data_IF_035029879659
#
_entry.id   IF_035029879659
#
_cell.length_a   1.000
_cell.length_b   1.000
_cell.length_c   1.000
_cell.angle_alpha   90.00
_cell.angle_beta   90.00
_cell.angle_gamma   90.00
#
_symmetry.space_group_name_H-M   'P 1'
#
loop_
_entity.id
_entity.type
_entity.pdbx_description
1 polymer ?
#
# COMPACT_ATOMS: atom_id res chain seq x y z
N UNK A 1 -33.78 -38.50 -52.63
CA UNK A 1 -32.16 -38.92 -52.22
C UNK A 1 -32.14 -36.96 -51.86
N UNK A 2 -32.62 -36.88 -50.56
CA UNK A 2 -32.29 -35.30 -50.70
C UNK A 2 -30.98 -35.07 -49.54
N UNK A 3 -30.23 -34.31 -49.80
CA UNK A 3 -29.26 -33.91 -49.68
C UNK A 3 -29.27 -32.70 -48.90
N UNK A 4 -29.05 -32.81 -47.35
CA UNK A 4 -29.79 -31.82 -46.43
C UNK A 4 -28.10 -31.17 -46.49
N UNK A 5 -28.22 -29.57 -46.77
CA UNK A 5 -26.43 -28.95 -47.10
C UNK A 5 -26.82 -28.19 -44.98
N UNK A 6 -26.54 -28.31 -44.08
CA UNK A 6 -26.43 -27.88 -42.61
C UNK A 6 -25.22 -26.89 -42.60
N UNK A 7 -25.36 -25.84 -43.45
CA UNK A 7 -23.92 -25.05 -43.39
C UNK A 7 -23.72 -24.82 -41.46
N UNK A 8 -22.93 -24.93 -41.19
CA UNK A 8 -22.35 -24.64 -39.71
C UNK A 8 -21.83 -23.26 -39.57
N UNK A 9 -22.97 -22.01 -39.31
CA UNK A 9 -21.83 -20.82 -38.75
C UNK A 9 -21.15 -20.62 -37.89
N UNK A 10 -19.66 -21.28 -37.95
CA UNK A 10 -18.84 -21.30 -36.30
C UNK A 10 -19.42 -19.35 -36.70
N UNK A 11 -19.79 -19.13 -35.29
CA UNK A 11 -19.61 -17.81 -34.56
C UNK A 11 -18.34 -17.95 -34.18
N UNK A 12 -17.49 -16.92 -34.65
CA UNK A 12 -16.63 -16.80 -33.73
C UNK A 12 -16.82 -15.74 -32.39
N UNK A 13 -16.89 -16.33 -31.35
CA UNK A 13 -17.14 -15.44 -30.48
C UNK A 13 -15.96 -14.23 -29.46
N UNK A 14 -15.92 -13.23 -30.78
CA UNK A 14 -14.32 -12.48 -30.30
C UNK A 14 -14.53 -11.49 -30.75
N UNK A 15 -14.88 -11.23 -31.93
CA UNK A 15 -14.63 -10.08 -33.14
C UNK A 15 -15.71 -9.16 -32.07
N UNK A 16 -15.14 -7.95 -31.53
CA UNK A 16 -15.73 -6.99 -31.19
C UNK A 16 -15.85 -5.96 -32.56
N UNK A 17 -16.91 -5.77 -33.35
CA UNK A 17 -16.67 -4.79 -34.40
C UNK A 17 -16.30 -3.66 -33.93
N UNK A 18 -15.71 -2.78 -35.23
CA UNK A 18 -15.36 -1.30 -34.89
C UNK A 18 -15.97 -0.70 -34.74
N UNK A 19 -17.52 -0.47 -34.86
CA UNK A 19 -18.52 0.20 -34.24
C UNK A 19 -18.81 -0.10 -32.48
N UNK A 20 -18.61 -1.37 -32.17
CA UNK A 20 -18.83 -1.82 -30.15
C UNK A 20 -17.45 -1.15 -30.07
N UNK A 21 -16.45 -1.61 -30.78
CA UNK A 21 -15.16 -0.86 -29.98
C UNK A 21 -15.21 0.93 -29.78
N UNK A 22 -15.56 0.99 -30.85
CA UNK A 22 -15.88 2.70 -30.75
C UNK A 22 -17.27 3.05 -29.39
N UNK A 23 -18.24 2.43 -29.45
CA UNK A 23 -19.48 2.58 -28.29
C UNK A 23 -18.29 2.03 -27.08
N UNK A 24 -17.79 1.44 -26.80
CA UNK A 24 -17.07 0.68 -25.35
C UNK A 24 -16.16 1.80 -25.11
N UNK A 25 -15.35 2.57 -26.09
CA UNK A 25 -14.20 3.57 -25.83
C UNK A 25 -15.05 4.98 -25.33
N UNK A 26 -16.44 5.36 -26.19
CA UNK A 26 -16.80 6.44 -26.13
C UNK A 26 -17.50 6.58 -25.04
N UNK A 27 -18.28 5.11 -24.45
CA UNK A 27 -19.13 5.33 -22.80
C UNK A 27 -18.03 5.53 -22.36
N UNK A 28 -17.04 4.52 -22.04
CA UNK A 28 -16.11 4.46 -21.57
C UNK A 28 -15.44 6.02 -20.65
N UNK A 29 -14.75 6.73 -21.86
CA UNK A 29 -14.54 8.16 -21.54
C UNK A 29 -15.72 8.92 -21.19
N UNK A 30 -17.12 9.22 -22.23
CA UNK A 30 -18.22 10.07 -21.42
C UNK A 30 -18.52 9.58 -20.05
N UNK A 31 -18.22 8.53 -19.92
CA UNK A 31 -19.08 8.22 -18.35
C UNK A 31 -17.81 8.08 -16.81
N UNK A 32 -16.47 8.45 -17.39
CA UNK A 32 -15.52 9.11 -16.83
C UNK A 32 -15.48 10.62 -16.38
N UNK A 33 -15.73 11.30 -17.71
CA UNK A 33 -15.75 12.92 -17.70
C UNK A 33 -17.41 13.39 -17.17
N UNK A 34 -18.25 12.38 -16.91
CA UNK A 34 -19.58 12.50 -16.65
C UNK A 34 -19.44 12.56 -15.10
N UNK A 35 -18.96 11.04 -14.61
CA UNK A 35 -18.46 10.82 -13.17
C UNK A 35 -17.54 11.59 -12.56
N UNK A 36 -17.00 12.79 -13.04
CA UNK A 36 -15.70 13.63 -13.06
C UNK A 36 -16.71 14.79 -12.84
N UNK A 37 -17.37 15.25 -13.66
CA UNK A 37 -18.72 16.57 -13.64
C UNK A 37 -19.82 16.49 -12.11
N UNK A 38 -20.39 15.42 -12.11
CA UNK A 38 -20.71 14.62 -10.80
C UNK A 38 -20.61 14.68 -9.98
N UNK A 39 -18.77 14.57 -9.77
CA UNK A 39 -18.24 14.62 -8.69
C UNK A 39 -17.59 15.82 -8.18
N UNK A 40 -17.73 16.68 -9.10
CA UNK A 40 -17.23 18.12 -8.53
C UNK A 40 -19.07 18.96 -8.49
N UNK A 41 -19.80 18.80 -8.88
CA UNK A 41 -21.50 19.18 -8.78
C UNK A 41 -21.41 18.69 -7.01
N UNK A 42 -21.03 17.36 -6.32
CA UNK A 42 -21.32 16.80 -5.36
C UNK A 42 -20.46 17.37 -4.44
N UNK A 43 -19.04 17.46 -5.12
CA UNK A 43 -18.15 18.29 -4.01
C UNK A 43 -18.97 19.86 -4.19
N UNK A 44 -19.20 20.17 -4.98
CA UNK A 44 -19.60 21.44 -4.19
C UNK A 44 -21.19 21.28 -3.42
N UNK A 45 -21.98 20.38 -3.57
CA UNK A 45 -22.98 20.38 -2.92
C UNK A 45 -22.81 19.38 -1.23
N UNK A 46 -21.58 19.24 -0.85
CA UNK A 46 -20.73 18.91 0.11
C UNK A 46 -21.20 17.35 0.76
N UNK A 47 -20.96 16.68 -0.08
CA UNK A 47 -21.13 14.77 -0.09
C UNK A 47 -19.59 14.95 0.09
N UNK A 48 -18.74 15.54 1.12
CA UNK A 48 -17.44 14.32 1.61
C UNK A 48 -18.31 13.97 2.52
N UNK A 49 -17.81 12.44 2.73
CA UNK A 49 -18.33 11.74 3.65
C UNK A 49 -17.59 11.86 5.32
N UNK A 50 -17.04 12.90 5.46
CA UNK A 50 -16.01 13.93 6.31
C UNK A 50 -16.03 15.06 5.92
N UNK A 51 -16.16 16.05 6.27
CA UNK A 51 -15.54 17.17 6.55
C UNK A 51 -14.31 17.64 6.44
N UNK A 52 -13.72 18.15 5.72
CA UNK A 52 -12.20 18.43 5.17
C UNK A 52 -11.60 19.50 6.47
N UNK A 53 -10.92 18.39 7.38
CA UNK A 53 -10.10 19.39 8.64
C UNK A 53 -8.92 19.66 8.44
N UNK A 54 -8.25 19.18 7.89
CA UNK A 54 -6.71 18.81 7.24
C UNK A 54 -6.66 20.31 6.19
N UNK A 55 -5.83 21.24 6.41
CA UNK A 55 -5.38 21.96 5.50
C UNK A 55 -4.10 21.62 4.95
N UNK A 56 -3.25 21.55 5.43
CA UNK A 56 -1.61 21.48 4.81
C UNK A 56 -1.19 19.70 5.22
N UNK A 57 -0.83 18.89 4.42
CA UNK A 57 -0.30 17.57 4.71
C UNK A 57 1.40 18.00 4.48
N UNK A 58 1.94 17.47 5.85
CA UNK A 58 3.21 17.12 5.75
C UNK A 58 4.04 15.53 5.39
N UNK A 59 4.57 14.72 4.58
CA UNK A 59 4.90 13.59 4.12
C UNK A 59 5.76 13.60 4.72
N UNK A 60 6.64 12.72 5.57
CA UNK A 60 8.22 12.44 6.06
C UNK A 60 8.58 11.00 5.23
N UNK A 61 9.14 10.43 4.41
CA UNK A 61 9.11 9.38 4.31
C UNK A 61 10.81 8.90 4.31
N UNK A 62 11.03 7.86 5.24
CA UNK A 62 12.30 7.28 5.23
C UNK A 62 12.44 6.17 3.74
N UNK A 63 13.25 6.51 2.84
CA UNK A 63 13.63 5.85 2.08
C UNK A 63 13.96 4.38 2.37
N UNK A 64 13.67 2.96 2.32
CA UNK A 64 14.27 1.50 2.35
C UNK A 64 13.18 1.25 3.73
N UNK A 65 12.53 2.13 4.19
CA UNK A 65 12.06 1.83 5.58
C UNK A 65 12.76 2.07 6.61
N UNK A 66 12.03 2.02 7.92
CA UNK A 66 12.92 1.93 9.45
C UNK A 66 12.59 0.52 9.70
N UNK A 67 13.24 -0.09 10.50
CA UNK A 67 13.48 -1.61 10.92
C UNK A 67 12.01 -1.02 12.28
N UNK A 68 10.69 -1.50 11.84
CA UNK A 68 9.56 -1.82 12.98
C UNK A 68 10.03 -1.83 14.10
N UNK A 69 11.22 -3.35 14.29
CA UNK A 69 11.26 -4.04 15.30
C UNK A 69 12.34 -2.56 16.31
N UNK A 70 13.11 -1.63 15.78
CA UNK A 70 13.93 -1.19 16.38
C UNK A 70 13.15 0.55 16.70
N UNK A 71 11.82 0.53 15.99
CA UNK A 71 10.77 1.91 16.34
C UNK A 71 10.13 2.00 17.34
N UNK A 72 8.63 0.94 17.24
CA UNK A 72 7.12 1.28 17.56
C UNK A 72 6.95 -0.29 17.46
N UNK A 73 7.50 -1.25 17.18
CA UNK A 73 7.12 -2.65 17.41
C UNK A 73 7.65 -3.33 18.41
N UNK A 74 7.25 -3.52 19.46
CA UNK A 74 8.00 -4.03 20.64
C UNK A 74 8.03 -5.58 20.59
N UNK A 75 8.83 -6.58 20.50
CA UNK A 75 9.33 -7.87 20.25
C UNK A 75 9.65 -8.18 21.38
N UNK A 76 9.28 -8.68 22.25
CA UNK A 76 9.82 -9.18 23.48
C UNK A 76 10.83 -10.65 23.53
N UNK A 77 10.23 -11.24 22.29
CA UNK A 77 10.40 -13.07 22.01
C UNK A 77 11.99 -12.52 21.70
N UNK A 78 12.34 -11.33 21.05
CA UNK A 78 13.35 -10.99 20.21
C UNK A 78 14.58 -10.94 21.24
N UNK A 79 14.33 -10.56 22.46
CA UNK A 79 15.06 -10.69 23.68
C UNK A 79 15.28 -11.68 23.90
N UNK A 80 14.04 -13.04 24.05
CA UNK A 80 14.42 -14.53 24.78
C UNK A 80 15.24 -15.26 23.62
N UNK A 81 14.70 -15.18 22.50
CA UNK A 81 15.69 -15.71 21.53
C UNK A 81 17.04 -15.23 21.11
N UNK A 82 17.69 -14.19 21.34
CA UNK A 82 19.12 -13.15 21.47
C UNK A 82 20.19 -14.44 21.27
N UNK A 83 20.94 -14.29 19.89
CA UNK A 83 22.03 -14.98 20.10
C UNK A 83 21.43 -16.33 19.09
N UNK A 84 20.23 -17.11 19.17
CA UNK A 84 19.86 -18.43 18.67
C UNK A 84 20.01 -18.35 17.20
N UNK A 85 20.41 -19.15 16.58
CA UNK A 85 20.33 -19.72 15.20
C UNK A 85 18.88 -20.05 14.95
N UNK A 86 18.32 -19.60 13.70
CA UNK A 86 16.93 -19.75 13.02
C UNK A 86 17.41 -21.40 12.77
N UNK A 87 16.07 -21.99 13.24
CA UNK A 87 16.18 -23.46 12.37
C UNK A 87 15.88 -23.44 11.00
N UNK A 88 16.76 -25.19 10.48
CA UNK A 88 17.07 -24.75 8.91
C UNK A 88 15.42 -24.77 8.15
N UNK A 89 13.94 -24.96 9.40
CA UNK A 89 12.94 -24.54 8.63
C UNK A 89 12.28 -23.25 8.32
N UNK A 90 13.03 -22.46 9.34
CA UNK A 90 12.88 -21.03 9.17
C UNK A 90 13.69 -19.77 8.46
N UNK A 91 13.93 -20.09 7.31
CA UNK A 91 14.71 -19.68 6.29
C UNK A 91 14.12 -18.26 6.21
N UNK A 92 14.10 -17.46 6.48
CA UNK A 92 13.72 -15.66 5.93
C UNK A 92 13.96 -16.16 4.32
N UNK A 93 12.44 -15.63 3.38
CA UNK A 93 12.18 -15.56 2.17
C UNK A 93 12.94 -14.35 1.71
N UNK A 94 13.77 -14.31 0.77
CA UNK A 94 13.89 -13.59 -0.25
C UNK A 94 15.40 -12.83 -0.22
N UNK A 95 16.55 -13.21 0.39
CA UNK A 95 18.01 -13.30 0.22
C UNK A 95 18.96 -14.45 0.24
N UNK A 96 20.14 -14.16 -0.63
CA UNK A 96 20.83 -15.51 -0.73
C UNK A 96 21.97 -15.86 0.35
N UNK A 97 21.53 -14.93 1.19
CA UNK A 97 22.70 -15.06 2.08
C UNK A 97 22.49 -15.85 3.36
N UNK A 98 22.84 -16.53 3.65
CA UNK A 98 22.23 -17.55 5.30
C UNK A 98 21.96 -16.63 6.04
N UNK A 99 20.75 -16.65 7.36
CA UNK A 99 20.52 -15.88 8.11
C UNK A 99 21.53 -16.29 9.00
N UNK A 100 21.69 -15.04 9.49
CA UNK A 100 22.65 -14.40 11.03
C UNK A 100 21.48 -15.51 12.31
N UNK A 101 22.53 -14.96 13.39
CA UNK A 101 22.23 -15.14 14.66
C UNK A 101 20.15 -14.14 15.01
N UNK A 102 19.47 -14.49 15.71
CA UNK A 102 18.72 -13.62 15.98
C UNK A 102 19.18 -12.70 17.08
N UNK A 103 18.51 -11.20 16.45
CA UNK A 103 19.03 -10.39 17.39
C UNK A 103 18.41 -9.65 17.58
N UNK A 104 17.71 -8.98 19.37
CA UNK A 104 17.20 -8.56 19.97
C UNK A 104 17.43 -6.72 19.30
N UNK A 105 16.70 -6.03 19.92
CA UNK A 105 16.35 -4.59 19.37
C UNK A 105 17.64 -3.76 20.19
N UNK A 106 18.59 -3.21 19.87
CA UNK A 106 19.87 -2.73 20.61
C UNK A 106 19.53 -1.71 21.64
N UNK A 107 18.12 -0.65 20.77
CA UNK A 107 17.33 0.22 21.54
C UNK A 107 16.74 -0.33 22.98
N UNK A 108 16.49 0.73 24.18
CA UNK A 108 15.20 0.32 25.00
C UNK A 108 13.82 0.59 24.40
N UNK A 109 13.19 -0.16 25.34
CA UNK A 109 11.48 0.56 25.03
C UNK A 109 10.71 0.67 26.07
N UNK A 110 9.81 1.32 26.25
CA UNK A 110 9.07 2.20 27.40
C UNK A 110 7.94 2.55 26.98
N UNK A 111 6.61 2.48 27.55
CA UNK A 111 5.80 2.64 27.53
C UNK A 111 5.30 4.51 27.34
N UNK A 112 4.52 4.79 26.52
CA UNK A 112 4.16 6.26 26.51
C UNK A 112 2.87 6.82 26.38
N UNK A 113 2.68 7.87 26.90
CA UNK A 113 1.52 8.38 26.94
C UNK A 113 0.16 7.80 27.92
N UNK A 114 -1.31 7.95 27.36
CA UNK A 114 -2.41 7.47 28.19
C UNK A 114 -2.59 5.87 27.18
N UNK A 115 -2.30 6.05 26.03
CA UNK A 115 -2.51 4.95 25.01
C UNK A 115 -1.73 3.66 25.99
N UNK A 116 -0.52 3.79 26.11
CA UNK A 116 0.42 2.83 26.59
C UNK A 116 1.47 2.53 25.66
N UNK A 117 1.93 3.16 24.42
CA UNK A 117 2.37 2.76 23.21
C UNK A 117 3.77 2.50 23.43
N UNK A 118 4.38 1.33 22.94
CA UNK A 118 5.32 0.64 23.01
C UNK A 118 6.54 1.85 22.11
N UNK A 119 7.38 2.66 22.64
CA UNK A 119 7.85 3.98 21.86
C UNK A 119 9.72 3.28 22.30
N UNK A 120 10.48 2.83 20.97
CA UNK A 120 11.84 2.73 21.24
C UNK A 120 12.82 4.06 21.81
N UNK A 121 13.73 4.48 23.10
CA UNK A 121 14.39 5.18 22.95
C UNK A 121 15.42 5.92 21.73
N UNK A 122 15.02 5.80 20.92
CA UNK A 122 15.59 6.56 19.17
C UNK A 122 14.72 7.64 18.90
N UNK A 123 13.41 7.35 19.74
CA UNK A 123 12.66 8.51 19.13
C UNK A 123 12.03 9.71 20.82
N UNK A 124 12.62 10.07 21.55
CA UNK A 124 12.07 10.44 22.36
C UNK A 124 10.96 11.57 22.41
N UNK A 125 11.14 12.50 21.32
CA UNK A 125 10.35 13.35 20.90
C UNK A 125 9.06 12.88 20.43
N UNK A 126 9.11 12.01 19.68
CA UNK A 126 7.61 10.91 19.34
C UNK A 126 6.85 10.38 20.24
N UNK A 127 7.80 9.87 21.21
CA UNK A 127 7.15 9.43 22.41
C UNK A 127 6.28 10.42 23.09
N UNK A 128 6.80 11.79 23.22
CA UNK A 128 5.64 12.67 23.72
C UNK A 128 4.71 13.04 23.02
N UNK A 129 4.06 12.40 21.99
CA UNK A 129 3.46 13.10 20.65
C UNK A 129 2.17 11.74 20.67
N UNK A 130 2.41 10.37 21.04
CA UNK A 130 1.64 8.93 21.11
C UNK A 130 0.21 9.07 21.23
N UNK A 131 -0.39 10.05 21.98
CA UNK A 131 -1.42 9.95 21.80
C UNK A 131 -1.99 10.54 20.82
N UNK A 132 -1.42 11.71 20.30
CA UNK A 132 -1.78 12.49 19.18
C UNK A 132 -1.19 11.34 17.61
N UNK A 133 -1.01 10.22 17.55
CA UNK A 133 -0.33 10.03 16.51
C UNK A 133 -1.16 8.27 16.34
N UNK A 134 -1.92 8.07 14.92
CA UNK A 134 -2.32 6.82 14.40
C UNK A 134 -1.07 5.82 14.32
N UNK A 135 -1.43 4.90 14.40
CA UNK A 135 0.09 3.68 14.13
C UNK A 135 -0.50 2.45 13.51
N UNK A 136 -0.24 2.32 12.36
CA UNK A 136 -0.56 1.40 11.55
C UNK A 136 0.20 0.59 11.34
N UNK A 137 0.08 -0.60 12.37
CA UNK A 137 1.22 -1.41 12.71
C UNK A 137 0.95 -3.19 11.46
N UNK A 138 -0.01 -3.17 10.71
CA UNK A 138 -0.41 -4.49 10.22
C UNK A 138 0.11 -4.32 8.88
N UNK A 139 0.72 -3.25 8.35
CA UNK A 139 0.83 -2.39 6.94
C UNK A 139 1.91 -4.15 6.31
N UNK A 140 1.13 -4.51 5.04
CA UNK A 140 2.09 -5.01 3.98
C UNK A 140 2.17 -4.71 2.82
N UNK A 141 2.84 -5.23 1.93
CA UNK A 141 3.44 -4.82 0.48
C UNK A 141 3.88 -6.09 -0.20
N UNK A 142 3.39 -6.11 -1.26
CA UNK A 142 3.52 -7.31 -2.31
C UNK A 142 5.11 -7.64 -2.63
N UNK A 143 6.03 -6.69 -2.07
CA UNK A 143 7.39 -7.02 -2.11
C UNK A 143 8.02 -6.55 -1.18
N UNK A 144 9.29 -7.19 -1.22
CA UNK A 144 10.25 -7.33 -0.02
C UNK A 144 11.91 -6.35 -0.34
N UNK A 145 11.69 -6.11 -1.74
CA UNK A 145 12.78 -5.34 -2.30
C UNK A 145 12.21 -3.59 -2.22
N UNK A 146 13.58 -2.49 -1.68
CA UNK A 146 13.24 -1.29 -1.13
C UNK A 146 12.75 -0.71 -2.16
N UNK A 147 13.02 -0.84 -3.82
CA UNK A 147 13.34 0.07 -4.74
C UNK A 147 11.48 -0.10 -4.63
N UNK A 148 11.08 -1.02 -5.51
CA UNK A 148 10.01 -1.10 -6.01
C UNK A 148 8.61 -1.07 -4.41
N UNK A 149 9.24 -1.26 -3.19
CA UNK A 149 8.59 -0.72 -2.06
C UNK A 149 8.50 0.68 -2.05
N UNK A 150 9.86 1.12 -2.61
CA UNK A 150 9.50 2.85 -2.00
C UNK A 150 8.10 3.06 -2.79
N UNK A 151 8.20 2.89 -4.39
CA UNK A 151 7.28 3.20 -5.38
C UNK A 151 5.61 3.16 -4.96
N UNK A 152 5.70 1.72 -4.15
CA UNK A 152 4.65 0.84 -3.70
C UNK A 152 3.97 2.46 -2.64
N UNK A 153 4.65 2.42 -1.69
CA UNK A 153 4.12 3.15 -0.34
C UNK A 153 4.02 5.04 -0.89
N UNK A 154 4.59 5.28 -2.53
CA UNK A 154 4.48 6.68 -2.58
C UNK A 154 3.33 6.48 -3.53
N UNK A 155 2.99 5.78 -4.51
CA UNK A 155 1.81 5.59 -5.48
C UNK A 155 0.86 4.48 -5.82
N UNK A 156 0.94 3.31 -4.94
CA UNK A 156 0.53 2.46 -5.03
C UNK A 156 0.75 1.44 -6.05
N UNK A 157 1.64 1.71 -6.47
CA UNK A 157 2.68 0.77 -7.57
C UNK A 157 3.96 -0.04 -7.32
N UNK A 158 4.22 -0.73 -8.15
CA UNK A 158 5.67 -1.34 -7.73
C UNK A 158 6.74 -1.08 -8.70
N UNK A 159 5.71 -0.46 -10.11
CA UNK A 159 6.93 0.21 -10.86
C UNK A 159 6.99 1.99 -10.87
N UNK A 160 7.89 2.40 -11.77
CA UNK A 160 8.23 4.13 -11.59
C UNK A 160 6.92 4.44 -12.73
N UNK A 161 6.71 5.84 -12.29
CA UNK A 161 5.61 6.31 -13.85
C UNK A 161 4.64 6.94 -13.34
N UNK A 162 3.92 6.53 -12.40
CA UNK A 162 2.70 6.71 -11.39
C UNK A 162 2.88 7.88 -10.25
N UNK A 163 1.88 8.89 -10.52
CA UNK A 163 1.96 10.03 -9.29
C UNK A 163 1.95 9.90 -8.23
N UNK A 164 2.67 10.37 -7.23
CA UNK A 164 2.96 10.03 -5.92
C UNK A 164 1.70 10.79 -5.12
N UNK A 165 1.28 10.58 -3.76
CA UNK A 165 0.07 11.22 -2.98
C UNK A 165 -0.12 12.59 -3.04
N UNK A 166 1.19 13.37 -2.90
CA UNK A 166 1.31 14.97 -3.38
C UNK A 166 0.78 15.05 -4.09
N UNK A 167 1.26 14.35 -5.49
CA UNK A 167 0.83 14.97 -6.44
C UNK A 167 -0.54 15.03 -7.15
N UNK A 168 -1.42 13.81 -6.39
CA UNK A 168 -3.04 13.74 -6.37
C UNK A 168 -3.61 14.38 -5.76
N UNK A 169 -2.72 15.20 -4.40
CA UNK A 169 -3.47 16.24 -3.54
C UNK A 169 -3.88 17.47 -4.49
N UNK A 170 -2.31 17.72 -4.72
CA UNK A 170 -2.32 19.17 -5.80
C UNK A 170 -2.98 19.40 -6.66
N UNK A 171 -3.42 18.12 -7.65
CA UNK A 171 -4.35 18.00 -8.73
C UNK A 171 -6.02 18.34 -8.12
#
# INVERSE_FOLDING_TARGET
>A
MHIDQNSRQSTCTGCTGRRQFLSDIGGGVASIALAQLLVRESAAAGISHHPAKVKRVIQLFMTGGASPMDTYDYKPELARLHGQMLGPKEKPEGFTAPAGAIMKSPFEFAQHGESGRWVSSLFPEQAKLVDEMAFLMAMTTKTNVHGPGTYMMNSGFLLPGFPCMGAWISY
#
